data_IF_657833104916
#
_entry.id   IF_657833104916
#
_cell.length_a   1.000
_cell.length_b   1.000
_cell.length_c   1.000
_cell.angle_alpha   90.00
_cell.angle_beta   90.00
_cell.angle_gamma   90.00
#
_symmetry.space_group_name_H-M   'P 1'
#
loop_
_entity.id
_entity.type
_entity.pdbx_description
1 polymer ?
2 polymer ?
3 non-polymer ?
4 non-polymer ?
5 water ?
#
# COMPACT_ATOMS: atom_id res chain seq x y z
N UNK A 2 27.37 3.65 -2.42
CA UNK A 2 26.88 3.50 -1.06
C UNK A 2 26.14 4.78 -0.63
N UNK A 3 24.81 4.79 -0.80
CA UNK A 3 23.97 5.93 -0.42
C UNK A 3 23.83 6.08 1.09
N UNK A 4 24.55 5.27 1.89
CA UNK A 4 24.66 5.56 3.31
C UNK A 4 25.31 6.90 3.57
N UNK A 5 26.04 7.43 2.59
CA UNK A 5 26.59 8.77 2.72
C UNK A 5 25.46 9.80 2.79
N UNK A 6 24.65 9.90 1.73
CA UNK A 6 23.55 10.86 1.71
C UNK A 6 22.69 10.77 2.95
N UNK A 7 22.73 9.64 3.67
CA UNK A 7 21.92 9.44 4.86
C UNK A 7 22.58 10.07 6.09
N UNK A 8 23.77 9.57 6.45
CA UNK A 8 24.51 10.17 7.56
C UNK A 8 24.69 11.67 7.36
N UNK A 9 24.89 12.10 6.11
CA UNK A 9 25.00 13.53 5.82
C UNK A 9 23.72 14.25 6.22
N UNK A 10 22.56 13.65 5.95
CA UNK A 10 21.30 14.31 6.28
C UNK A 10 20.99 14.22 7.77
N UNK A 11 21.37 13.12 8.42
CA UNK A 11 21.05 12.98 9.85
C UNK A 11 21.94 13.88 10.70
N UNK A 12 23.25 13.88 10.43
CA UNK A 12 24.13 14.86 11.05
C UNK A 12 23.66 16.27 10.72
N UNK A 13 23.48 16.55 9.43
CA UNK A 13 22.94 17.84 9.00
C UNK A 13 21.56 18.10 9.61
N UNK A 14 20.78 17.04 9.87
CA UNK A 14 19.48 17.17 10.51
C UNK A 14 18.39 17.80 9.66
N UNK A 15 18.49 17.71 8.34
CA UNK A 15 17.61 18.43 7.42
C UNK A 15 16.59 17.50 6.76
N UNK A 16 16.03 16.55 7.51
CA UNK A 16 15.05 15.64 6.93
C UNK A 16 13.78 16.37 6.54
N UNK A 17 13.26 17.22 7.44
CA UNK A 17 12.09 18.03 7.10
C UNK A 17 12.39 18.96 5.94
N UNK A 18 13.61 19.51 5.89
CA UNK A 18 14.00 20.33 4.76
C UNK A 18 13.84 19.55 3.46
N UNK A 19 14.34 18.32 3.42
CA UNK A 19 14.27 17.52 2.22
C UNK A 19 12.84 17.06 1.95
N UNK A 20 12.10 16.73 3.01
CA UNK A 20 10.71 16.31 2.82
C UNK A 20 9.88 17.43 2.20
N UNK A 21 10.04 18.66 2.68
CA UNK A 21 9.26 19.78 2.14
C UNK A 21 9.60 20.06 0.68
N UNK A 22 10.84 19.79 0.27
CA UNK A 22 11.20 20.03 -1.12
C UNK A 22 10.39 19.13 -2.06
N UNK A 23 10.13 17.90 -1.64
CA UNK A 23 9.37 16.98 -2.47
C UNK A 23 7.93 17.43 -2.60
N UNK A 24 7.34 17.91 -1.49
CA UNK A 24 6.01 18.50 -1.57
C UNK A 24 5.98 19.60 -2.62
N UNK A 25 7.03 20.41 -2.68
CA UNK A 25 7.01 21.56 -3.58
C UNK A 25 7.16 21.12 -5.03
N UNK A 26 7.99 20.12 -5.28
CA UNK A 26 8.21 19.65 -6.65
C UNK A 26 7.16 18.66 -7.12
N UNK A 27 6.37 18.08 -6.22
CA UNK A 27 5.47 16.99 -6.60
C UNK A 27 4.42 17.46 -7.61
N UNK A 28 4.07 16.55 -8.52
CA UNK A 28 3.12 16.85 -9.58
C UNK A 28 1.78 17.36 -9.02
N UNK A 29 0.92 17.81 -9.92
CA UNK A 29 -0.35 18.44 -9.54
C UNK A 29 -1.26 18.31 -10.76
N UNK A 30 -2.06 17.25 -10.79
CA UNK A 30 -2.95 17.05 -11.93
C UNK A 30 -4.40 17.21 -11.53
N UNK A 31 -5.31 17.43 -12.48
CA UNK A 31 -6.72 17.60 -12.12
C UNK A 31 -7.29 16.34 -11.50
N UNK A 32 -8.15 16.53 -10.49
CA UNK A 32 -8.95 15.48 -9.88
C UNK A 32 -10.43 15.79 -10.08
N UNK A 33 -10.91 15.76 -11.32
CA UNK A 33 -12.23 16.30 -11.61
C UNK A 33 -13.33 15.32 -11.24
N UNK A 34 -13.20 14.05 -11.63
CA UNK A 34 -14.21 13.05 -11.27
C UNK A 34 -14.30 12.93 -9.75
N UNK A 35 -13.15 12.87 -9.07
CA UNK A 35 -13.15 12.82 -7.62
C UNK A 35 -13.96 13.93 -6.99
N UNK A 36 -14.00 15.10 -7.64
CA UNK A 36 -14.63 16.26 -7.02
C UNK A 36 -16.09 16.43 -7.38
N UNK A 37 -16.62 15.64 -8.31
CA UNK A 37 -18.05 15.74 -8.59
C UNK A 37 -18.85 15.56 -7.31
N UNK A 38 -20.06 16.13 -7.25
CA UNK A 38 -20.84 16.02 -6.01
C UNK A 38 -21.37 14.62 -5.77
N UNK A 39 -21.80 13.90 -6.82
CA UNK A 39 -22.29 12.55 -6.60
C UNK A 39 -21.23 11.63 -6.02
N UNK A 40 -19.99 12.10 -5.87
CA UNK A 40 -18.90 11.30 -5.34
C UNK A 40 -18.39 11.83 -4.01
N UNK A 41 -19.06 12.83 -3.44
CA UNK A 41 -18.61 13.34 -2.16
C UNK A 41 -18.54 12.24 -1.10
N UNK A 42 -19.52 11.34 -1.10
CA UNK A 42 -19.60 10.29 -0.09
C UNK A 42 -18.74 9.06 -0.41
N UNK A 43 -18.02 9.06 -1.54
CA UNK A 43 -17.11 7.98 -1.84
C UNK A 43 -15.66 8.32 -1.49
N UNK A 44 -15.43 9.49 -0.90
CA UNK A 44 -14.10 9.91 -0.47
C UNK A 44 -14.10 10.06 1.03
N UNK A 45 -13.08 9.50 1.67
CA UNK A 45 -12.97 9.56 3.12
C UNK A 45 -12.47 10.92 3.59
N UNK A 46 -11.49 11.49 2.89
CA UNK A 46 -10.95 12.79 3.19
C UNK A 46 -11.17 13.72 2.01
N UNK A 47 -11.41 14.99 2.30
CA UNK A 47 -11.73 15.90 1.21
C UNK A 47 -10.50 16.59 0.61
N UNK A 48 -9.32 16.38 1.17
CA UNK A 48 -8.07 16.81 0.55
C UNK A 48 -7.23 15.63 0.05
N UNK A 49 -7.85 14.48 -0.24
CA UNK A 49 -7.15 13.32 -0.78
C UNK A 49 -7.99 12.73 -1.90
N UNK A 50 -7.56 12.92 -3.15
CA UNK A 50 -8.31 12.45 -4.31
C UNK A 50 -7.38 11.85 -5.36
N UNK A 51 -7.84 10.88 -6.13
CA UNK A 51 -7.02 10.36 -7.23
C UNK A 51 -7.02 11.30 -8.42
N UNK A 52 -5.85 11.42 -9.06
CA UNK A 52 -5.77 12.12 -10.34
C UNK A 52 -6.64 11.43 -11.37
N UNK A 53 -7.34 12.23 -12.18
CA UNK A 53 -8.14 11.69 -13.28
C UNK A 53 -7.34 10.74 -14.16
N UNK A 54 -6.04 11.01 -14.37
CA UNK A 54 -5.35 10.25 -15.40
C UNK A 54 -4.96 8.85 -14.95
N UNK A 55 -4.84 8.63 -13.64
CA UNK A 55 -4.41 7.32 -13.12
C UNK A 55 -5.47 6.66 -12.23
N UNK A 56 -6.70 7.16 -12.20
CA UNK A 56 -7.69 6.62 -11.30
C UNK A 56 -8.23 5.29 -11.84
N UNK A 57 -8.51 4.36 -10.92
CA UNK A 57 -9.13 3.10 -11.28
C UNK A 57 -10.60 3.33 -11.61
N UNK A 58 -11.09 2.70 -12.68
CA UNK A 58 -12.50 2.79 -13.03
C UNK A 58 -13.19 1.46 -12.79
N UNK A 59 -14.29 1.49 -12.05
CA UNK A 59 -15.18 0.34 -11.94
C UNK A 59 -15.88 0.10 -13.27
N UNK A 60 -16.07 -1.17 -13.61
CA UNK A 60 -16.77 -1.55 -14.84
C UNK A 60 -18.29 -1.54 -14.59
N UNK A 61 -18.78 -0.36 -14.20
CA UNK A 61 -20.18 -0.09 -13.92
C UNK A 61 -20.68 0.95 -14.91
N UNK A 62 -21.92 0.79 -15.36
CA UNK A 62 -22.47 1.75 -16.32
C UNK A 62 -22.96 3.04 -15.65
N UNK A 63 -23.28 3.00 -14.35
CA UNK A 63 -23.81 4.17 -13.67
C UNK A 63 -22.68 5.06 -13.15
N UNK A 64 -22.02 4.62 -12.07
CA UNK A 64 -20.95 5.40 -11.45
C UNK A 64 -19.71 4.54 -11.35
N UNK A 65 -18.65 4.94 -12.07
CA UNK A 65 -17.45 4.13 -12.15
C UNK A 65 -16.35 4.60 -11.22
N UNK A 66 -16.68 5.44 -10.24
CA UNK A 66 -15.68 6.13 -9.44
C UNK A 66 -15.36 5.39 -8.14
N UNK A 67 -14.07 5.28 -7.84
CA UNK A 67 -13.58 4.85 -6.54
C UNK A 67 -12.28 5.59 -6.28
N UNK A 68 -12.04 5.91 -5.01
CA UNK A 68 -10.83 6.65 -4.64
C UNK A 68 -9.64 5.67 -4.59
N UNK A 69 -9.19 5.29 -5.79
CA UNK A 69 -8.01 4.45 -5.94
C UNK A 69 -7.20 4.93 -7.15
N UNK A 70 -5.89 4.67 -7.12
CA UNK A 70 -4.95 5.12 -8.15
C UNK A 70 -4.04 3.99 -8.61
N UNK A 71 -3.86 3.87 -9.92
CA UNK A 71 -2.91 2.92 -10.50
C UNK A 71 -1.54 3.58 -10.58
N UNK A 72 -0.57 3.03 -9.86
CA UNK A 72 0.79 3.52 -9.83
C UNK A 72 1.63 2.54 -10.64
N UNK A 73 1.96 2.91 -11.86
CA UNK A 73 2.65 2.02 -12.79
C UNK A 73 4.11 2.42 -12.86
N UNK A 74 4.96 1.70 -12.15
CA UNK A 74 6.38 2.00 -12.15
C UNK A 74 7.00 1.29 -13.35
N UNK A 75 7.20 2.06 -14.42
CA UNK A 75 7.55 1.48 -15.73
C UNK A 75 8.89 0.76 -15.68
N UNK A 76 9.92 1.41 -15.13
CA UNK A 76 11.24 0.81 -15.10
C UNK A 76 11.28 -0.36 -14.13
N UNK A 77 10.81 -0.16 -12.90
CA UNK A 77 10.78 -1.25 -11.94
C UNK A 77 9.92 -2.41 -12.41
N UNK A 78 8.99 -2.17 -13.34
CA UNK A 78 8.15 -3.22 -13.89
C UNK A 78 7.15 -3.77 -12.88
N UNK A 79 6.67 -2.93 -11.97
CA UNK A 79 5.60 -3.30 -11.05
C UNK A 79 4.54 -2.21 -11.00
N UNK A 80 3.28 -2.63 -11.02
CA UNK A 80 2.15 -1.74 -10.76
C UNK A 80 1.60 -1.98 -9.36
N UNK A 81 1.13 -0.91 -8.73
CA UNK A 81 0.39 -0.97 -7.48
C UNK A 81 -0.90 -0.18 -7.63
N UNK A 82 -1.92 -0.58 -6.86
CA UNK A 82 -3.15 0.19 -6.72
C UNK A 82 -3.19 0.68 -5.27
N UNK A 83 -3.09 1.98 -5.08
CA UNK A 83 -3.24 2.58 -3.76
C UNK A 83 -4.64 3.17 -3.64
N UNK A 84 -5.35 2.79 -2.58
CA UNK A 84 -6.71 3.21 -2.35
C UNK A 84 -6.85 3.61 -0.90
N UNK A 85 -7.93 4.33 -0.58
CA UNK A 85 -8.23 4.66 0.80
C UNK A 85 -8.85 3.46 1.51
N UNK A 86 -8.78 3.47 2.84
CA UNK A 86 -9.57 2.53 3.63
C UNK A 86 -11.03 2.61 3.22
N UNK A 87 -11.60 1.48 2.81
CA UNK A 87 -12.97 1.50 2.30
C UNK A 87 -13.95 2.11 3.31
N UNK A 88 -15.03 2.67 2.78
CA UNK A 88 -16.05 3.30 3.62
C UNK A 88 -17.23 2.36 3.74
N UNK A 89 -18.12 2.60 4.72
CA UNK A 89 -19.27 1.69 4.87
C UNK A 89 -19.99 1.45 3.58
N UNK A 90 -20.05 2.46 2.71
CA UNK A 90 -20.74 2.32 1.44
C UNK A 90 -19.83 1.94 0.28
N UNK A 91 -18.50 1.87 0.46
CA UNK A 91 -17.63 1.55 -0.67
C UNK A 91 -17.01 0.15 -0.59
N UNK A 92 -17.36 -0.66 0.42
CA UNK A 92 -16.83 -2.02 0.51
C UNK A 92 -17.12 -2.83 -0.76
N UNK A 93 -18.35 -2.78 -1.24
CA UNK A 93 -18.65 -3.44 -2.50
C UNK A 93 -17.78 -2.94 -3.65
N UNK A 94 -17.53 -1.61 -3.69
CA UNK A 94 -16.70 -1.07 -4.76
C UNK A 94 -15.27 -1.56 -4.65
N UNK A 95 -14.79 -1.64 -3.41
CA UNK A 95 -13.42 -2.10 -3.18
C UNK A 95 -13.21 -3.49 -3.76
N UNK A 96 -14.11 -4.44 -3.43
CA UNK A 96 -13.96 -5.80 -3.90
C UNK A 96 -14.30 -5.94 -5.37
N UNK A 97 -15.19 -5.09 -5.89
CA UNK A 97 -15.39 -5.05 -7.33
C UNK A 97 -14.09 -4.65 -8.03
N UNK A 98 -13.41 -3.65 -7.48
CA UNK A 98 -12.13 -3.26 -8.03
C UNK A 98 -11.15 -4.42 -7.98
N UNK A 99 -11.05 -5.08 -6.81
CA UNK A 99 -10.16 -6.22 -6.66
C UNK A 99 -10.45 -7.27 -7.72
N UNK A 100 -11.73 -7.56 -7.97
CA UNK A 100 -12.09 -8.55 -8.97
C UNK A 100 -11.75 -8.07 -10.38
N UNK A 101 -12.21 -6.87 -10.75
CA UNK A 101 -12.03 -6.40 -12.13
C UNK A 101 -10.57 -6.21 -12.49
N UNK A 102 -9.73 -5.81 -11.55
CA UNK A 102 -8.30 -5.66 -11.80
C UNK A 102 -7.49 -6.95 -11.57
N UNK A 103 -8.15 -8.06 -11.21
CA UNK A 103 -7.50 -9.35 -11.06
C UNK A 103 -6.41 -9.33 -9.99
N UNK A 104 -6.54 -8.46 -9.00
CA UNK A 104 -5.55 -8.49 -7.93
C UNK A 104 -5.63 -9.82 -7.19
N UNK A 105 -4.49 -10.21 -6.61
CA UNK A 105 -4.35 -11.42 -5.85
C UNK A 105 -4.02 -11.15 -4.40
N UNK A 106 -3.50 -9.98 -4.08
CA UNK A 106 -3.20 -9.64 -2.71
C UNK A 106 -3.75 -8.27 -2.37
N UNK A 107 -4.12 -8.10 -1.11
CA UNK A 107 -4.45 -6.81 -0.52
C UNK A 107 -3.52 -6.60 0.66
N UNK A 108 -2.85 -5.46 0.70
CA UNK A 108 -1.98 -5.10 1.81
C UNK A 108 -2.66 -3.96 2.56
N UNK A 109 -2.97 -4.20 3.83
CA UNK A 109 -3.66 -3.23 4.68
C UNK A 109 -2.72 -2.84 5.81
N UNK A 110 -2.44 -1.55 5.94
CA UNK A 110 -1.39 -1.06 6.82
C UNK A 110 -1.92 -0.26 8.01
N UNK A 111 -3.23 -0.10 8.13
CA UNK A 111 -3.86 0.56 9.25
C UNK A 111 -4.70 -0.44 10.04
N UNK A 112 -5.24 0.02 11.16
CA UNK A 112 -6.27 -0.73 11.86
C UNK A 112 -7.63 -0.03 11.69
N UNK A 113 -8.69 -0.81 11.87
CA UNK A 113 -10.04 -0.27 11.74
C UNK A 113 -10.26 0.89 12.70
N UNK A 114 -9.69 0.79 13.90
CA UNK A 114 -9.74 1.85 14.91
C UNK A 114 -8.32 2.30 15.21
N UNK A 115 -8.09 3.61 15.21
CA UNK A 115 -6.76 4.16 15.43
C UNK A 115 -6.86 5.42 16.28
N UNK A 116 -6.43 5.32 17.54
CA UNK A 116 -6.49 6.43 18.48
C UNK A 116 -7.91 7.00 18.58
N UNK A 117 -8.91 6.11 18.62
CA UNK A 117 -10.29 6.50 18.74
C UNK A 117 -10.95 7.01 17.47
N UNK A 118 -10.22 7.08 16.34
CA UNK A 118 -10.77 7.55 15.09
C UNK A 118 -11.08 6.36 14.18
N UNK A 119 -12.27 6.37 13.59
CA UNK A 119 -12.66 5.29 12.70
C UNK A 119 -11.97 5.52 11.36
N UNK A 120 -10.93 4.73 11.08
CA UNK A 120 -10.12 4.91 9.88
C UNK A 120 -10.56 4.03 8.72
N UNK A 121 -11.54 3.15 8.89
CA UNK A 121 -11.81 2.16 7.86
C UNK A 121 -13.00 1.26 8.23
N UNK A 122 -13.82 0.88 7.26
CA UNK A 122 -14.89 -0.08 7.52
C UNK A 122 -14.34 -1.50 7.68
N UNK A 123 -15.15 -2.38 8.26
CA UNK A 123 -14.76 -3.79 8.44
C UNK A 123 -15.19 -4.52 7.17
N UNK A 124 -14.31 -4.53 6.16
CA UNK A 124 -14.69 -4.92 4.81
C UNK A 124 -14.35 -6.37 4.47
N UNK A 125 -13.77 -7.11 5.41
CA UNK A 125 -13.52 -8.54 5.25
C UNK A 125 -14.06 -9.30 6.46
N UNK A 126 -14.50 -10.53 6.26
CA UNK A 126 -15.14 -11.29 7.36
C UNK A 126 -14.14 -11.81 8.37
N UNK A 127 -14.42 -11.58 9.64
CA UNK A 127 -13.53 -12.02 10.71
C UNK A 127 -13.79 -13.46 11.15
N UNK A 128 -14.94 -14.04 10.81
CA UNK A 128 -15.26 -15.42 11.20
C UNK A 128 -15.54 -16.25 9.96
N UNK A 129 -14.96 -17.45 9.92
CA UNK A 129 -15.20 -18.38 8.82
C UNK A 129 -16.68 -18.49 8.48
N UNK A 130 -17.54 -18.63 9.51
CA UNK A 130 -18.96 -18.92 9.28
C UNK A 130 -19.81 -17.70 8.99
N UNK A 131 -19.28 -16.49 9.15
CA UNK A 131 -20.03 -15.26 8.87
C UNK A 131 -19.39 -14.57 7.67
N UNK A 132 -19.81 -15.00 6.48
CA UNK A 132 -19.27 -14.45 5.25
C UNK A 132 -20.06 -13.22 4.82
N UNK A 133 -19.40 -12.35 4.05
CA UNK A 133 -20.01 -11.10 3.61
C UNK A 133 -20.56 -11.21 2.21
N UNK A 134 -21.69 -10.56 1.98
CA UNK A 134 -22.31 -10.51 0.66
C UNK A 134 -22.53 -9.05 0.30
N UNK A 135 -21.89 -8.61 -0.79
CA UNK A 135 -22.04 -7.24 -1.28
C UNK A 135 -23.04 -7.28 -2.43
N UNK A 136 -24.29 -6.92 -2.12
CA UNK A 136 -25.36 -7.09 -3.11
C UNK A 136 -25.25 -6.06 -4.22
N UNK A 137 -24.79 -4.84 -3.91
CA UNK A 137 -24.65 -3.83 -4.96
C UNK A 137 -23.73 -4.31 -6.08
N UNK A 138 -22.65 -5.03 -5.76
CA UNK A 138 -21.71 -5.49 -6.78
C UNK A 138 -21.71 -7.01 -7.01
N UNK A 139 -22.58 -7.76 -6.34
CA UNK A 139 -22.77 -9.18 -6.66
C UNK A 139 -21.52 -10.00 -6.33
N UNK A 140 -20.94 -9.75 -5.16
CA UNK A 140 -19.76 -10.45 -4.74
C UNK A 140 -20.00 -11.06 -3.35
N UNK A 141 -19.35 -12.20 -3.12
CA UNK A 141 -19.40 -12.92 -1.86
C UNK A 141 -17.97 -13.16 -1.43
N UNK A 142 -17.73 -13.03 -0.12
CA UNK A 142 -16.39 -13.00 0.46
C UNK A 142 -16.37 -13.85 1.75
N UNK A 143 -15.46 -14.81 1.82
CA UNK A 143 -15.46 -15.85 2.85
C UNK A 143 -14.07 -16.01 3.44
N UNK A 144 -13.94 -15.87 4.75
CA UNK A 144 -12.68 -16.23 5.39
C UNK A 144 -12.48 -17.73 5.29
N UNK A 145 -11.31 -18.15 4.82
CA UNK A 145 -10.98 -19.56 4.70
C UNK A 145 -10.02 -20.02 5.79
N UNK A 146 -9.04 -19.18 6.12
CA UNK A 146 -8.04 -19.52 7.13
C UNK A 146 -7.26 -18.26 7.42
N UNK A 147 -6.54 -18.27 8.53
CA UNK A 147 -5.73 -17.11 8.86
C UNK A 147 -4.54 -17.53 9.70
N UNK A 148 -3.48 -16.73 9.60
CA UNK A 148 -2.18 -16.99 10.23
C UNK A 148 -1.84 -15.73 11.01
N UNK A 149 -2.04 -15.77 12.33
CA UNK A 149 -1.80 -14.60 13.17
C UNK A 149 -0.35 -14.59 13.62
N UNK A 150 0.19 -13.39 13.80
CA UNK A 150 1.58 -13.24 14.21
C UNK A 150 1.65 -12.06 15.17
N UNK A 151 2.84 -11.84 15.73
CA UNK A 151 3.04 -10.75 16.70
C UNK A 151 2.40 -9.45 16.19
N UNK A 152 2.91 -8.92 15.07
CA UNK A 152 2.53 -7.60 14.60
C UNK A 152 1.86 -7.62 13.22
N UNK A 153 1.49 -8.79 12.69
CA UNK A 153 0.78 -8.82 11.44
C UNK A 153 0.02 -10.13 11.33
N UNK A 154 -0.97 -10.15 10.46
CA UNK A 154 -1.79 -11.32 10.21
C UNK A 154 -1.98 -11.48 8.71
N UNK A 155 -1.87 -12.72 8.24
CA UNK A 155 -2.13 -13.05 6.85
C UNK A 155 -3.41 -13.88 6.81
N UNK A 156 -4.37 -13.44 6.00
CA UNK A 156 -5.64 -14.15 5.87
C UNK A 156 -5.78 -14.67 4.45
N UNK A 157 -6.42 -15.82 4.34
CA UNK A 157 -6.77 -16.41 3.06
C UNK A 157 -8.27 -16.22 2.89
N UNK A 158 -8.67 -15.59 1.79
CA UNK A 158 -10.06 -15.26 1.55
C UNK A 158 -10.46 -15.90 0.24
N UNK A 159 -11.76 -16.15 0.10
CA UNK A 159 -12.29 -16.58 -1.18
C UNK A 159 -13.31 -15.55 -1.63
N UNK A 160 -13.07 -14.95 -2.79
CA UNK A 160 -13.93 -13.97 -3.40
C UNK A 160 -14.70 -14.64 -4.52
N UNK A 161 -16.02 -14.59 -4.46
CA UNK A 161 -16.84 -15.26 -5.47
C UNK A 161 -17.62 -14.23 -6.26
N UNK A 162 -17.67 -14.43 -7.57
CA UNK A 162 -18.46 -13.59 -8.48
C UNK A 162 -19.83 -14.25 -8.63
N UNK A 163 -20.82 -13.73 -7.89
CA UNK A 163 -22.13 -14.36 -7.84
C UNK A 163 -22.76 -14.52 -9.21
N UNK A 164 -22.40 -13.66 -10.17
CA UNK A 164 -22.95 -13.81 -11.51
C UNK A 164 -22.38 -15.06 -12.18
N UNK A 165 -21.07 -15.06 -12.43
CA UNK A 165 -20.43 -16.20 -13.08
C UNK A 165 -20.13 -17.35 -12.13
N UNK A 166 -20.33 -17.16 -10.83
CA UNK A 166 -20.03 -18.19 -9.84
C UNK A 166 -18.54 -18.57 -9.82
N UNK A 167 -17.74 -17.89 -10.65
CA UNK A 167 -16.29 -18.04 -10.57
C UNK A 167 -15.78 -17.58 -9.21
N UNK A 168 -14.68 -18.19 -8.77
CA UNK A 168 -14.10 -17.91 -7.47
C UNK A 168 -12.60 -17.67 -7.62
N UNK A 169 -12.04 -16.91 -6.68
CA UNK A 169 -10.62 -16.64 -6.65
C UNK A 169 -10.18 -16.54 -5.20
N UNK A 170 -8.92 -16.89 -4.97
CA UNK A 170 -8.30 -16.74 -3.67
C UNK A 170 -7.55 -15.42 -3.58
N UNK A 171 -7.75 -14.71 -2.48
CA UNK A 171 -7.14 -13.40 -2.23
C UNK A 171 -6.38 -13.52 -0.93
N UNK A 172 -5.13 -13.07 -0.91
CA UNK A 172 -4.34 -13.03 0.30
C UNK A 172 -4.37 -11.64 0.92
N UNK A 173 -4.72 -11.56 2.19
CA UNK A 173 -4.86 -10.31 2.91
C UNK A 173 -3.70 -10.22 3.90
N UNK A 174 -2.82 -9.23 3.71
CA UNK A 174 -1.68 -9.01 4.59
C UNK A 174 -1.95 -7.75 5.42
N UNK A 175 -2.18 -7.95 6.72
CA UNK A 175 -2.60 -6.89 7.63
C UNK A 175 -1.47 -6.57 8.60
N UNK A 176 -0.89 -5.38 8.46
CA UNK A 176 0.12 -4.88 9.38
C UNK A 176 -0.60 -4.12 10.50
N UNK A 177 -0.45 -4.59 11.74
CA UNK A 177 -1.30 -4.11 12.83
C UNK A 177 -0.60 -3.14 13.78
N UNK A 178 0.70 -2.93 13.63
CA UNK A 178 1.47 -2.11 14.56
C UNK A 178 2.19 -0.97 13.85
N UNK A 179 1.51 -0.34 12.90
CA UNK A 179 2.07 0.80 12.18
C UNK A 179 1.18 2.00 12.44
N UNK A 180 1.59 2.94 13.29
CA UNK A 180 0.71 4.06 13.66
C UNK A 180 0.58 5.08 12.53
N UNK A 181 -0.62 5.61 12.39
CA UNK A 181 -0.86 6.71 11.48
C UNK A 181 0.19 7.80 11.69
N UNK A 182 0.72 8.33 10.60
CA UNK A 182 1.77 9.34 10.63
C UNK A 182 3.00 8.86 11.41
N UNK A 183 3.10 7.56 11.68
CA UNK A 183 4.24 7.00 12.37
C UNK A 183 5.04 6.06 11.47
N UNK A 184 5.96 5.33 12.09
CA UNK A 184 6.83 4.42 11.34
C UNK A 184 6.75 3.04 11.96
N UNK A 185 7.12 2.01 11.20
CA UNK A 185 7.21 0.66 11.78
C UNK A 185 8.23 0.60 12.90
N UNK A 186 8.11 -0.43 13.74
CA UNK A 186 8.98 -0.54 14.91
C UNK A 186 10.45 -0.57 14.50
N UNK A 187 10.78 -1.26 13.42
CA UNK A 187 12.16 -1.40 12.99
C UNK A 187 12.18 -1.74 11.51
N UNK A 188 13.28 -1.45 10.82
CA UNK A 188 13.38 -1.89 9.41
C UNK A 188 13.17 -3.37 9.24
N UNK A 189 13.60 -4.18 10.22
CA UNK A 189 13.41 -5.62 10.12
C UNK A 189 11.93 -5.99 10.16
N UNK A 190 11.18 -5.37 11.06
CA UNK A 190 9.73 -5.60 11.07
C UNK A 190 9.16 -5.35 9.69
N UNK A 191 9.50 -4.20 9.10
CA UNK A 191 8.95 -3.85 7.79
C UNK A 191 9.40 -4.82 6.71
N UNK A 192 10.71 -5.06 6.61
CA UNK A 192 11.21 -5.87 5.51
C UNK A 192 10.76 -7.31 5.61
N UNK A 193 10.62 -7.84 6.83
CA UNK A 193 10.05 -9.17 7.00
C UNK A 193 8.62 -9.21 6.48
N UNK A 194 7.84 -8.17 6.74
CA UNK A 194 6.50 -8.08 6.19
C UNK A 194 6.54 -7.96 4.67
N UNK A 195 7.34 -7.03 4.15
CA UNK A 195 7.41 -6.86 2.70
C UNK A 195 7.78 -8.17 2.00
N UNK A 196 8.81 -8.86 2.52
CA UNK A 196 9.23 -10.09 1.86
C UNK A 196 8.19 -11.20 2.04
N UNK A 197 7.48 -11.22 3.16
CA UNK A 197 6.34 -12.12 3.25
C UNK A 197 5.37 -11.89 2.09
N UNK A 198 5.09 -10.62 1.77
CA UNK A 198 4.23 -10.32 0.63
C UNK A 198 4.86 -10.78 -0.67
N UNK A 199 6.17 -10.49 -0.84
CA UNK A 199 6.86 -10.90 -2.06
C UNK A 199 6.81 -12.41 -2.25
N UNK A 200 7.07 -13.16 -1.18
CA UNK A 200 7.16 -14.61 -1.31
C UNK A 200 5.81 -15.25 -1.61
N UNK A 201 4.72 -14.65 -1.15
CA UNK A 201 3.40 -15.20 -1.36
C UNK A 201 3.02 -15.26 -2.84
N UNK A 202 3.73 -14.55 -3.72
CA UNK A 202 3.35 -14.50 -5.11
C UNK A 202 2.34 -13.42 -5.48
N UNK A 203 1.80 -12.69 -4.51
CA UNK A 203 0.80 -11.66 -4.80
C UNK A 203 1.34 -10.54 -5.68
N UNK A 204 2.65 -10.33 -5.70
CA UNK A 204 3.22 -9.25 -6.49
C UNK A 204 3.64 -9.69 -7.88
N UNK A 205 3.45 -10.96 -8.22
CA UNK A 205 3.89 -11.41 -9.53
C UNK A 205 3.13 -10.69 -10.63
N UNK A 206 3.76 -10.50 -11.80
CA UNK A 206 3.10 -9.77 -12.89
C UNK A 206 2.06 -10.60 -13.65
N UNK A 207 1.97 -11.91 -13.43
CA UNK A 207 0.83 -12.59 -14.02
C UNK A 207 -0.47 -12.27 -13.27
N UNK A 208 -0.37 -11.58 -12.15
CA UNK A 208 -1.54 -11.10 -11.42
C UNK A 208 -1.77 -9.62 -11.69
N UNK A 209 -3.01 -9.19 -11.48
CA UNK A 209 -3.30 -7.77 -11.44
C UNK A 209 -2.47 -7.14 -10.35
N UNK A 210 -2.39 -5.81 -10.30
CA UNK A 210 -1.58 -5.18 -9.27
C UNK A 210 -2.12 -5.47 -7.87
N UNK A 211 -1.21 -5.58 -6.91
CA UNK A 211 -1.60 -5.65 -5.52
C UNK A 211 -2.27 -4.36 -5.09
N UNK A 212 -3.31 -4.47 -4.25
CA UNK A 212 -4.00 -3.31 -3.70
C UNK A 212 -3.38 -2.97 -2.35
N UNK A 213 -2.93 -1.74 -2.18
CA UNK A 213 -2.33 -1.29 -0.94
C UNK A 213 -3.18 -0.15 -0.40
N UNK A 214 -3.51 -0.21 0.89
CA UNK A 214 -4.34 0.82 1.50
C UNK A 214 -3.98 0.97 2.97
N UNK A 215 -4.17 2.19 3.47
CA UNK A 215 -4.18 2.51 4.89
C UNK A 215 -5.45 3.27 5.19
N UNK A 216 -5.33 4.44 5.81
CA UNK A 216 -6.50 5.31 6.01
C UNK A 216 -6.76 6.14 4.75
N UNK A 217 -5.84 7.04 4.42
CA UNK A 217 -5.98 7.85 3.21
C UNK A 217 -5.39 7.19 1.96
N UNK A 218 -4.53 6.19 2.12
CA UNK A 218 -3.90 5.58 0.97
C UNK A 218 -2.75 6.38 0.38
N UNK A 219 -1.98 7.07 1.21
CA UNK A 219 -0.88 7.89 0.73
C UNK A 219 0.33 7.85 1.68
N UNK A 220 0.09 7.76 2.99
CA UNK A 220 1.19 7.84 3.94
C UNK A 220 1.92 6.54 4.18
N UNK A 221 1.32 5.66 4.99
CA UNK A 221 1.90 4.33 5.16
C UNK A 221 1.90 3.55 3.84
N UNK A 222 0.85 3.70 3.04
CA UNK A 222 0.86 3.06 1.72
C UNK A 222 2.02 3.55 0.88
N UNK A 223 2.33 4.85 0.95
CA UNK A 223 3.42 5.39 0.14
C UNK A 223 4.77 4.83 0.56
N UNK A 224 5.01 4.77 1.86
CA UNK A 224 6.22 4.16 2.40
C UNK A 224 6.38 2.72 1.93
N UNK A 225 5.29 1.96 1.94
CA UNK A 225 5.38 0.56 1.53
C UNK A 225 5.81 0.45 0.08
N UNK A 226 5.11 1.16 -0.82
CA UNK A 226 5.41 1.02 -2.24
C UNK A 226 6.75 1.65 -2.61
N UNK A 227 7.17 2.71 -1.94
CA UNK A 227 8.47 3.30 -2.22
C UNK A 227 9.61 2.32 -1.95
N UNK A 228 9.61 1.71 -0.75
CA UNK A 228 10.62 0.72 -0.42
C UNK A 228 10.64 -0.44 -1.42
N UNK A 229 9.47 -1.02 -1.71
CA UNK A 229 9.46 -2.15 -2.63
C UNK A 229 10.03 -1.76 -4.00
N UNK A 230 9.64 -0.60 -4.52
CA UNK A 230 10.10 -0.17 -5.84
C UNK A 230 11.61 0.09 -5.86
N UNK A 231 12.15 0.77 -4.84
CA UNK A 231 13.58 1.02 -4.81
C UNK A 231 14.38 -0.28 -4.79
N UNK A 232 13.93 -1.26 -4.01
CA UNK A 232 14.61 -2.55 -4.01
C UNK A 232 14.48 -3.22 -5.38
N UNK A 233 13.34 -3.09 -6.04
CA UNK A 233 13.22 -3.63 -7.40
C UNK A 233 14.25 -2.98 -8.34
N UNK A 234 14.37 -1.64 -8.27
CA UNK A 234 15.30 -0.95 -9.17
C UNK A 234 16.74 -1.32 -8.86
N UNK A 235 17.13 -1.24 -7.58
CA UNK A 235 18.40 -1.72 -7.09
C UNK A 235 18.81 -3.02 -7.77
N UNK A 236 17.87 -3.97 -7.85
CA UNK A 236 18.14 -5.28 -8.42
C UNK A 236 18.13 -5.24 -9.95
N UNK A 237 17.20 -4.49 -10.54
CA UNK A 237 17.11 -4.41 -11.99
C UNK A 237 18.35 -3.74 -12.57
N UNK A 238 18.65 -2.52 -12.13
CA UNK A 238 19.88 -1.86 -12.54
C UNK A 238 21.11 -2.68 -12.20
N UNK A 239 21.02 -3.55 -11.19
CA UNK A 239 22.19 -4.33 -10.74
C UNK A 239 23.24 -3.42 -10.10
N UNK A 240 22.80 -2.46 -9.28
CA UNK A 240 23.68 -1.50 -8.64
C UNK A 240 23.00 -0.78 -7.47
N UNK A 241 23.29 -1.17 -6.23
CA UNK A 241 22.69 -0.48 -5.07
C UNK A 241 22.83 1.05 -5.07
N UNK A 242 23.99 1.58 -5.46
CA UNK A 242 24.25 3.01 -5.30
C UNK A 242 23.45 3.87 -6.26
N UNK A 243 22.92 3.29 -7.34
CA UNK A 243 22.34 4.09 -8.42
C UNK A 243 20.98 4.69 -8.04
N UNK A 244 20.26 4.08 -7.11
CA UNK A 244 18.84 4.40 -6.88
C UNK A 244 18.74 5.69 -6.07
N UNK A 245 18.07 6.68 -6.65
CA UNK A 245 17.85 7.96 -5.97
C UNK A 245 16.45 7.96 -5.38
N UNK A 246 16.37 7.79 -4.05
CA UNK A 246 15.08 7.58 -3.40
C UNK A 246 14.16 8.78 -3.63
N UNK A 247 14.69 10.00 -3.48
CA UNK A 247 13.88 11.19 -3.75
C UNK A 247 13.30 11.17 -5.16
N UNK A 248 14.08 10.69 -6.14
CA UNK A 248 13.61 10.72 -7.52
C UNK A 248 12.53 9.67 -7.75
N UNK A 249 12.65 8.51 -7.09
CA UNK A 249 11.62 7.48 -7.23
C UNK A 249 10.32 7.94 -6.59
N UNK A 250 10.40 8.64 -5.46
CA UNK A 250 9.19 9.11 -4.81
C UNK A 250 8.45 10.10 -5.71
N UNK A 251 9.19 10.98 -6.39
CA UNK A 251 8.54 11.97 -7.24
C UNK A 251 7.93 11.32 -8.48
N UNK A 252 8.53 10.23 -8.97
CA UNK A 252 7.90 9.45 -10.02
C UNK A 252 6.56 8.85 -9.53
N UNK A 253 6.56 8.30 -8.31
CA UNK A 253 5.33 7.74 -7.77
C UNK A 253 4.27 8.81 -7.57
N UNK A 254 4.67 10.02 -7.22
CA UNK A 254 3.71 11.09 -7.00
C UNK A 254 3.10 11.61 -8.30
N UNK A 255 3.58 11.18 -9.46
CA UNK A 255 2.87 11.51 -10.69
C UNK A 255 1.55 10.76 -10.78
N UNK A 256 1.37 9.69 -10.00
CA UNK A 256 0.19 8.84 -10.12
C UNK A 256 -0.79 8.99 -8.96
N UNK A 257 -0.33 9.43 -7.79
CA UNK A 257 -1.23 9.69 -6.68
C UNK A 257 -0.59 10.75 -5.79
N UNK A 258 -1.38 11.72 -5.35
CA UNK A 258 -0.86 12.81 -4.53
C UNK A 258 -0.46 12.34 -3.15
N UNK A 259 0.49 13.04 -2.55
CA UNK A 259 0.74 12.96 -1.12
C UNK A 259 1.52 11.77 -0.61
N UNK A 260 2.04 10.91 -1.49
CA UNK A 260 2.70 9.69 -1.04
C UNK A 260 3.83 9.99 -0.06
N UNK A 261 3.78 9.32 1.09
CA UNK A 261 4.69 9.58 2.21
C UNK A 261 4.22 10.85 2.89
N UNK A 262 3.84 10.75 4.18
CA UNK A 262 3.09 11.80 4.84
C UNK A 262 3.89 12.60 5.87
N UNK A 263 5.07 12.13 6.28
CA UNK A 263 5.87 12.87 7.24
C UNK A 263 7.34 12.74 6.86
N UNK A 264 8.15 13.62 7.46
CA UNK A 264 9.59 13.54 7.27
C UNK A 264 10.15 12.25 7.86
N UNK A 265 9.59 11.79 8.98
CA UNK A 265 10.08 10.55 9.57
C UNK A 265 9.75 9.33 8.70
N UNK A 266 8.62 9.35 7.99
CA UNK A 266 8.33 8.21 7.11
C UNK A 266 9.33 8.15 5.97
N UNK A 267 9.74 9.31 5.46
CA UNK A 267 10.76 9.36 4.42
C UNK A 267 12.10 8.83 4.93
N UNK A 268 12.49 9.23 6.14
CA UNK A 268 13.74 8.71 6.70
C UNK A 268 13.68 7.21 6.87
N UNK A 269 12.53 6.68 7.29
CA UNK A 269 12.42 5.24 7.43
C UNK A 269 12.57 4.56 6.07
N UNK A 270 12.09 5.21 5.01
CA UNK A 270 12.22 4.68 3.66
C UNK A 270 13.69 4.48 3.30
N UNK A 271 14.51 5.50 3.53
CA UNK A 271 15.96 5.35 3.37
C UNK A 271 16.47 4.19 4.21
N UNK A 272 16.11 4.18 5.50
CA UNK A 272 16.60 3.13 6.38
C UNK A 272 16.22 1.75 5.86
N UNK A 273 14.98 1.60 5.38
CA UNK A 273 14.52 0.30 4.93
C UNK A 273 15.21 -0.11 3.62
N UNK A 274 15.35 0.82 2.68
CA UNK A 274 16.02 0.50 1.44
C UNK A 274 17.50 0.20 1.68
N UNK A 275 18.11 0.90 2.64
CA UNK A 275 19.50 0.64 2.96
C UNK A 275 19.67 -0.75 3.54
N UNK A 276 18.82 -1.10 4.51
CA UNK A 276 18.89 -2.45 5.06
C UNK A 276 18.65 -3.50 3.99
N UNK A 277 17.57 -3.35 3.21
CA UNK A 277 17.20 -4.37 2.24
C UNK A 277 18.22 -4.59 1.15
N UNK A 278 19.08 -3.61 0.88
CA UNK A 278 20.09 -3.80 -0.17
C UNK A 278 21.04 -4.95 0.17
N UNK A 279 21.25 -5.21 1.47
CA UNK A 279 22.02 -6.39 1.86
C UNK A 279 21.50 -7.64 1.14
N UNK A 280 20.18 -7.84 1.15
CA UNK A 280 19.62 -8.99 0.48
C UNK A 280 19.90 -8.94 -1.01
N UNK A 281 19.76 -7.76 -1.63
CA UNK A 281 19.95 -7.65 -3.07
C UNK A 281 21.42 -7.83 -3.41
N UNK A 282 22.32 -7.39 -2.54
CA UNK A 282 23.76 -7.54 -2.76
C UNK A 282 24.21 -8.99 -2.81
N UNK A 283 23.40 -9.94 -2.33
CA UNK A 283 23.76 -11.33 -2.31
C UNK A 283 23.73 -11.98 -0.93
N UNK A 284 23.55 -11.20 0.13
CA UNK A 284 23.45 -11.74 1.49
C UNK A 284 22.01 -12.22 1.72
N UNK A 285 21.66 -13.30 1.02
CA UNK A 285 20.29 -13.80 1.07
C UNK A 285 19.88 -14.21 2.48
N UNK A 286 20.84 -14.50 3.37
CA UNK A 286 20.51 -14.97 4.71
C UNK A 286 20.16 -13.85 5.67
N UNK A 287 20.32 -12.58 5.26
CA UNK A 287 19.82 -11.50 6.11
C UNK A 287 18.31 -11.63 6.30
N UNK A 288 17.61 -12.23 5.33
CA UNK A 288 16.16 -12.36 5.43
C UNK A 288 15.75 -13.09 6.71
N UNK A 289 16.44 -14.20 7.02
CA UNK A 289 16.12 -14.94 8.24
C UNK A 289 16.49 -14.17 9.49
N UNK A 290 17.49 -13.30 9.41
CA UNK A 290 17.77 -12.41 10.52
C UNK A 290 16.62 -11.44 10.77
N UNK A 291 15.99 -10.95 9.69
CA UNK A 291 14.83 -10.08 9.83
C UNK A 291 13.69 -10.80 10.55
N UNK A 292 13.44 -12.05 10.18
CA UNK A 292 12.35 -12.80 10.80
C UNK A 292 12.59 -12.96 12.30
N UNK A 293 13.79 -13.41 12.68
CA UNK A 293 14.11 -13.51 14.10
C UNK A 293 14.02 -12.15 14.78
N UNK A 294 14.48 -11.10 14.11
CA UNK A 294 14.58 -9.77 14.72
C UNK A 294 13.24 -9.05 14.82
N UNK A 295 12.19 -9.57 14.19
CA UNK A 295 10.89 -8.92 14.18
C UNK A 295 9.95 -9.45 15.26
N UNK A 296 10.38 -10.44 16.03
CA UNK A 296 9.55 -11.01 17.10
C UNK A 296 8.21 -11.49 16.56
N UNK A 297 8.22 -12.03 15.33
CA UNK A 297 6.95 -12.32 14.70
C UNK A 297 6.17 -13.43 15.39
N UNK A 298 6.80 -14.15 16.32
CA UNK A 298 6.10 -15.13 17.15
C UNK A 298 5.93 -14.56 18.56
N UNK A 299 4.82 -14.92 19.18
CA UNK A 299 4.55 -14.46 20.55
C UNK A 299 3.19 -14.99 21.02
N UNK B 7 -12.50 15.86 9.11
CA UNK B 7 -12.54 15.11 7.86
C UNK B 7 -11.60 15.73 6.83
N UNK B 8 -10.50 16.29 7.32
CA UNK B 8 -9.39 16.70 6.47
C UNK B 8 -8.19 15.85 6.79
N UNK B 9 -7.30 15.72 5.81
CA UNK B 9 -6.12 14.91 6.03
C UNK B 9 -5.02 15.70 6.73
N UNK B 10 -4.76 16.93 6.26
CA UNK B 10 -3.70 17.76 6.82
C UNK B 10 -4.28 18.92 7.61
#
# INVERSE_FOLDING_TARGET
>A
MEMEKEFEQIDKSGSWAAIYEDIRHEASDFPCRVAKLPKNKNRNRYRDVSPFDHSRIKLHQEDNDYINASLIKMEEAQRSYILTQGPLPNTCGHFWEMVWEQKSRGVVMLNRVMEKGSLKCAQYWPQKEEKEMIFEDTNLKLTLISEDIKSYYTVRQLELENLTTQETREILHFHYTTWPAFGVPESPASFLNFLFKVRESGSLSPEHGPVVVHCSAGIGRSGTFCLADTCLLLMDKRKDPSSVDIKKVLLEMRKFRMGLIATADQLRFSYLAVIEGAKFIMGDSSVQDQWKELSHEDL
>B
LLPLDKDYYVVREPGQ
#
